data_IF_666784264141
#
_entry.id   IF_666784264141
#
_cell.length_a   1.000
_cell.length_b   1.000
_cell.length_c   1.000
_cell.angle_alpha   90.00
_cell.angle_beta   90.00
_cell.angle_gamma   90.00
#
_symmetry.space_group_name_H-M   'P 1'
#
loop_
_entity.id
_entity.type
_entity.pdbx_description
1 polymer ?
#
# COMPACT_ATOMS: atom_id res chain seq x y z
N UNK A 1 15.34 -24.23 12.67
CA UNK A 1 15.68 -24.33 11.80
C UNK A 1 14.86 -23.67 10.74
N UNK A 2 15.17 -22.67 10.18
CA UNK A 2 14.86 -21.72 9.43
C UNK A 2 13.60 -22.35 8.27
N UNK A 3 12.31 -21.72 8.67
CA UNK A 3 11.37 -22.33 7.77
C UNK A 3 10.33 -21.22 7.16
N UNK A 4 9.93 -20.96 6.30
CA UNK A 4 8.83 -20.20 5.55
C UNK A 4 7.19 -20.70 6.15
N UNK A 5 6.63 -19.82 6.65
CA UNK A 5 5.25 -19.90 7.28
C UNK A 5 4.21 -19.63 5.68
N UNK A 6 3.85 -21.34 5.27
CA UNK A 6 3.04 -21.19 4.02
C UNK A 6 1.84 -20.64 4.16
N UNK A 7 0.89 -19.95 3.46
CA UNK A 7 -0.12 -19.47 3.47
C UNK A 7 -1.12 -19.75 1.90
N UNK A 8 -1.93 -21.02 2.68
CA UNK A 8 -3.05 -21.40 1.08
C UNK A 8 -3.57 -20.38 0.65
N UNK A 9 -2.77 -20.28 -0.49
CA UNK A 9 -3.82 -19.36 -1.64
C UNK A 9 -5.30 -20.13 -2.01
N UNK A 10 -5.63 -20.80 -1.52
CA UNK A 10 -7.24 -21.59 -1.73
C UNK A 10 -8.21 -21.59 -0.62
N UNK A 11 -7.55 -20.61 0.67
CA UNK A 11 -8.46 -20.53 1.64
C UNK A 11 -8.59 -19.00 1.37
N UNK A 12 -9.90 -18.84 1.33
CA UNK A 12 -10.62 -17.39 0.86
C UNK A 12 -10.98 -17.22 1.79
N UNK A 13 -11.80 -17.94 2.75
CA UNK A 13 -11.99 -17.23 4.32
C UNK A 13 -11.21 -16.29 4.89
N UNK A 14 -9.63 -17.14 4.91
CA UNK A 14 -8.49 -16.71 5.37
C UNK A 14 -8.25 -15.22 4.77
N UNK A 15 -7.86 -15.65 3.29
CA UNK A 15 -7.91 -14.18 2.97
C UNK A 15 -8.84 -12.78 3.06
N UNK A 16 -10.29 -13.46 2.69
CA UNK A 16 -11.18 -12.41 3.28
C UNK A 16 -10.92 -12.09 4.82
N UNK A 17 -10.47 -12.49 5.52
CA UNK A 17 -10.23 -11.60 6.96
C UNK A 17 -9.19 -10.48 6.63
N UNK A 18 -7.87 -11.38 5.90
CA UNK A 18 -7.06 -10.62 6.18
C UNK A 18 -6.77 -9.41 5.51
N UNK A 19 -7.97 -9.54 4.58
CA UNK A 19 -8.28 -8.26 3.34
C UNK A 19 -9.19 -6.90 4.28
N UNK A 20 -9.59 -7.87 5.43
CA UNK A 20 -10.20 -6.43 6.26
C UNK A 20 -9.40 -5.80 7.08
N UNK A 21 -8.32 -6.19 7.17
CA UNK A 21 -7.11 -5.56 8.09
C UNK A 21 -6.52 -4.95 7.30
N UNK A 22 -6.06 -5.47 6.37
CA UNK A 22 -4.94 -5.13 4.85
C UNK A 22 -5.36 -5.29 3.17
N UNK A 23 -6.39 -4.10 2.98
CA UNK A 23 -7.12 -4.12 1.65
C UNK A 23 -6.24 -4.12 0.71
N UNK A 24 -4.83 -4.81 0.52
CA UNK A 24 -4.72 -4.56 -1.05
C UNK A 24 -3.22 -6.33 -0.49
N UNK A 25 -3.28 -6.97 0.14
CA UNK A 25 -2.70 -8.36 0.48
C UNK A 25 -3.48 -9.36 -0.30
N UNK A 26 -2.50 -9.96 -0.97
CA UNK A 26 -2.79 -11.23 -1.75
C UNK A 26 -1.81 -12.61 -2.25
N UNK A 27 -2.62 -13.57 -2.17
CA UNK A 27 -1.57 -14.86 -2.12
C UNK A 27 -0.43 -14.27 -3.58
N UNK A 28 0.79 -14.34 -2.74
CA UNK A 28 1.92 -14.70 -3.67
C UNK A 28 2.99 -15.56 -3.64
N UNK A 29 3.49 -16.56 -4.45
CA UNK A 29 3.87 -17.53 -4.56
C UNK A 29 5.58 -17.14 -4.47
N UNK A 30 5.97 -16.98 -3.11
CA UNK A 30 7.76 -16.46 -3.49
C UNK A 30 8.87 -17.83 -3.91
N UNK A 31 9.28 -17.32 -4.73
CA UNK A 31 10.74 -17.60 -5.16
C UNK A 31 12.08 -17.44 -4.58
N UNK A 32 11.67 -16.27 -3.82
CA UNK A 32 13.01 -15.75 -3.55
C UNK A 32 13.47 -15.70 -2.28
N UNK A 33 14.24 -16.64 -1.32
CA UNK A 33 14.50 -16.51 -0.46
C UNK A 33 15.07 -17.64 -0.05
N UNK A 34 15.58 -18.18 1.42
CA UNK A 34 16.64 -19.01 1.91
C UNK A 34 15.90 -21.28 1.88
N UNK A 35 16.78 -21.58 0.82
CA UNK A 35 15.87 -22.85 0.22
C UNK A 35 14.87 -22.28 -0.59
N UNK A 36 14.28 -21.05 -1.10
CA UNK A 36 13.32 -21.42 -2.07
C UNK A 36 14.06 -20.80 -3.58
N UNK A 37 13.17 -21.72 -4.39
CA UNK A 37 13.13 -21.88 -5.83
C UNK A 37 12.26 -21.63 -6.93
N UNK A 38 12.32 -21.29 -8.03
CA UNK A 38 11.13 -21.23 -8.71
C UNK A 38 10.51 -22.54 -9.07
N UNK A 39 11.01 -23.38 -8.83
CA UNK A 39 10.73 -25.41 -8.73
C UNK A 39 9.30 -25.50 -7.07
N UNK A 40 10.82 -24.43 -6.76
CA UNK A 40 10.13 -24.95 -4.87
C UNK A 40 9.72 -23.40 -4.18
N UNK A 41 8.54 -22.62 -5.04
CA UNK A 41 8.02 -21.76 -4.34
C UNK A 41 7.43 -21.75 -3.20
N UNK A 42 6.96 -20.83 -2.00
CA UNK A 42 5.57 -21.03 -1.15
C UNK A 42 5.02 -19.99 -1.48
N UNK A 43 3.74 -20.21 -1.04
CA UNK A 43 2.80 -19.52 -0.95
C UNK A 43 2.90 -18.38 0.60
N UNK A 44 2.97 -17.08 0.65
CA UNK A 44 2.59 -16.37 1.53
C UNK A 44 2.07 -14.91 1.53
N UNK A 45 1.91 -13.77 2.50
CA UNK A 45 1.35 -12.38 1.67
C UNK A 45 2.44 -12.03 1.44
N UNK A 46 1.54 -11.34 -0.08
CA UNK A 46 1.80 -10.77 -0.92
C UNK A 46 1.76 -9.24 -0.76
N UNK A 47 2.49 -8.50 -0.80
CA UNK A 47 1.76 -6.52 -0.69
C UNK A 47 3.67 -6.20 -1.02
N UNK A 48 3.06 -4.65 -1.67
CA UNK A 48 4.49 -4.14 -2.22
C UNK A 48 5.32 -3.14 -1.12
N UNK A 49 6.63 -3.61 -0.86
CA UNK A 49 7.65 -3.49 -0.03
C UNK A 49 8.65 -3.82 -0.49
N UNK A 50 9.73 -2.89 -0.44
CA UNK A 50 9.68 -1.33 0.11
C UNK A 50 8.79 -0.32 -0.79
N UNK A 51 8.22 0.62 0.07
CA UNK A 51 7.78 1.71 -0.85
C UNK A 51 8.41 3.16 -0.77
N UNK A 52 8.49 4.03 -1.42
CA UNK A 52 9.25 5.21 -1.60
C UNK A 52 7.87 6.36 -1.35
N UNK A 53 7.96 6.81 0.04
CA UNK A 53 6.57 7.82 0.73
C UNK A 53 7.20 8.82 0.54
N UNK A 54 5.93 9.83 0.72
CA UNK A 54 6.06 11.03 0.47
C UNK A 54 4.87 12.05 1.30
N UNK A 55 5.15 13.29 1.71
CA UNK A 55 3.46 13.93 1.97
C UNK A 55 2.78 14.06 1.18
N UNK A 56 1.65 14.54 1.18
CA UNK A 56 0.83 14.71 0.26
C UNK A 56 1.07 16.40 -0.55
N UNK A 57 1.75 16.80 0.64
CA UNK A 57 1.79 18.49 0.29
C UNK A 57 2.76 18.73 -0.15
N UNK A 58 4.18 17.84 -0.93
CA UNK A 58 5.24 18.05 -1.72
C UNK A 58 4.73 18.31 -2.75
N UNK A 59 6.01 19.01 -3.37
CA UNK A 59 5.76 19.65 -4.71
C UNK A 59 5.45 18.57 -5.65
N UNK A 60 4.62 18.66 -6.57
CA UNK A 60 4.01 17.84 -7.50
C UNK A 60 5.45 18.23 -9.08
N UNK A 61 6.28 18.75 -9.30
CA UNK A 61 7.08 18.37 -9.41
C UNK A 61 8.54 17.92 -9.16
N UNK A 62 8.75 17.55 -7.86
CA UNK A 62 9.74 17.22 -7.13
C UNK A 62 9.39 15.96 -7.22
N UNK A 63 7.91 15.20 -6.69
CA UNK A 63 7.60 14.42 -6.75
C UNK A 63 8.00 13.79 -8.38
N UNK A 64 7.70 13.79 -9.44
CA UNK A 64 7.76 13.52 -10.86
C UNK A 64 9.08 14.06 -10.74
N UNK A 65 10.15 14.14 -10.77
CA UNK A 65 11.42 14.80 -11.03
C UNK A 65 12.10 13.19 -10.04
N UNK A 66 11.81 13.02 -9.00
CA UNK A 66 12.37 12.07 -8.32
C UNK A 66 11.76 10.57 -8.97
N UNK A 67 10.51 10.70 -9.39
CA UNK A 67 9.91 8.98 -9.81
C UNK A 67 10.58 9.06 -11.26
N UNK A 68 10.67 10.37 -12.32
CA UNK A 68 11.21 9.61 -13.56
C UNK A 68 12.45 9.73 -13.33
N UNK A 69 13.49 10.08 -12.52
CA UNK A 69 14.52 9.70 -11.77
C UNK A 69 14.80 8.19 -11.59
N UNK A 70 14.35 7.91 -10.81
CA UNK A 70 14.29 6.21 -10.64
C UNK A 70 13.84 5.37 -11.64
N UNK A 71 12.24 5.81 -12.20
CA UNK A 71 12.22 4.59 -13.28
C UNK A 71 12.93 4.91 -14.31
N UNK A 72 13.81 5.78 -15.03
CA UNK A 72 14.39 5.88 -16.10
C UNK A 72 16.02 5.35 -15.74
N UNK A 73 16.27 5.34 -14.39
CA UNK A 73 17.56 4.65 -13.94
C UNK A 73 17.69 2.91 -13.58
N UNK A 74 16.23 2.82 -14.15
CA UNK A 74 16.38 1.30 -13.63
C UNK A 74 17.20 0.45 -13.54
N UNK A 75 18.27 0.46 -15.20
CA UNK A 75 18.62 -0.59 -15.85
C UNK A 75 20.49 -0.24 -14.95
N UNK A 76 20.63 0.34 -14.39
CA UNK A 76 21.41 0.84 -12.93
C UNK A 76 21.27 -0.02 -11.95
N UNK A 77 20.57 -0.61 -11.55
CA UNK A 77 20.18 -0.74 -10.37
C UNK A 77 19.43 -2.04 -10.27
N UNK A 78 18.58 -2.63 -11.21
CA UNK A 78 17.75 -3.77 -11.82
C UNK A 78 18.68 -5.09 -10.85
N UNK A 79 19.95 -5.43 -10.83
CA UNK A 79 20.84 -6.12 -10.76
C UNK A 79 21.81 -6.22 -9.33
N UNK A 80 21.52 -5.09 -8.35
CA UNK A 80 21.72 -4.90 -7.26
C UNK A 80 21.39 -6.06 -6.42
N UNK A 81 20.33 -6.50 -6.35
CA UNK A 81 19.67 -7.44 -5.79
C UNK A 81 18.92 -8.77 -6.01
N UNK A 82 18.72 -9.66 -6.24
CA UNK A 82 17.14 -10.55 -6.55
C UNK A 82 15.75 -10.38 -6.57
N UNK A 83 15.85 -9.17 -5.67
CA UNK A 83 14.13 -8.88 -5.64
C UNK A 83 14.28 -7.06 -6.81
N UNK A 84 15.29 -6.87 -6.65
CA UNK A 84 15.17 -5.57 -7.58
C UNK A 84 14.52 -5.62 -9.06
N UNK A 85 14.11 -6.41 -9.46
CA UNK A 85 13.75 -6.32 -10.76
C UNK A 85 12.01 -6.70 -10.36
N UNK A 86 11.63 -6.19 -9.32
CA UNK A 86 9.92 -5.99 -9.09
C UNK A 86 9.78 -4.18 -9.06
N UNK A 87 10.95 -3.87 -9.15
CA UNK A 87 10.82 -2.44 -8.98
C UNK A 87 11.03 -1.64 -10.28
N UNK A 88 10.74 -2.54 -11.27
CA UNK A 88 10.27 -1.87 -12.59
C UNK A 88 9.25 -1.34 -12.53
N UNK A 89 9.14 -0.02 -13.04
CA UNK A 89 8.01 0.98 -13.10
C UNK A 89 6.66 0.39 -13.41
N UNK A 90 6.80 -0.58 -14.17
CA UNK A 90 5.46 -1.06 -15.11
C UNK A 90 4.94 -1.73 -13.56
N UNK A 91 6.08 -2.35 -12.94
CA UNK A 91 5.26 -3.33 -11.80
C UNK A 91 5.16 -2.71 -10.67
N UNK A 92 6.14 -1.84 -10.14
CA UNK A 92 6.27 -1.33 -8.78
C UNK A 92 5.44 0.29 -9.21
N UNK A 93 4.70 0.94 -10.27
CA UNK A 93 4.38 2.16 -10.49
C UNK A 93 2.77 1.52 -10.91
N UNK A 94 1.97 0.55 -10.12
CA UNK A 94 0.86 0.07 -9.68
C UNK A 94 0.53 -0.60 -8.71
N UNK A 95 -1.19 0.32 -8.50
CA UNK A 95 -1.82 -0.27 -7.80
C UNK A 95 -2.03 -2.04 -7.62
N UNK A 96 -2.81 -2.05 -6.22
CA UNK A 96 -2.98 -1.94 -4.84
C UNK A 96 -1.23 -1.39 -4.04
N UNK A 97 -1.76 -0.33 -3.25
CA UNK A 97 -0.85 -0.10 -2.16
C UNK A 97 -1.12 0.36 -0.93
N UNK A 98 -0.13 0.57 -0.06
CA UNK A 98 -0.63 1.25 1.13
C UNK A 98 -0.76 2.75 1.30
N UNK A 99 -0.69 3.45 0.57
CA UNK A 99 -1.52 4.65 0.25
C UNK A 99 -1.47 4.93 -1.08
N UNK A 100 -2.59 6.17 -1.46
CA UNK A 100 -2.56 6.90 -2.34
C UNK A 100 -1.50 7.23 -3.32
N UNK A 101 -1.38 7.32 -4.35
CA UNK A 101 0.01 7.85 -5.12
C UNK A 101 -0.21 9.22 -5.10
N UNK A 102 1.17 10.05 -5.15
CA UNK A 102 1.00 11.83 -5.36
C UNK A 102 0.63 12.06 -6.75
N UNK A 103 0.18 13.22 -7.27
CA UNK A 103 -0.33 13.88 -8.62
C UNK A 103 1.35 13.73 -9.13
N UNK A 104 2.72 13.99 -9.00
CA UNK A 104 3.69 13.80 -9.59
C UNK A 104 3.88 12.69 -9.77
N UNK A 105 3.35 11.98 -9.33
CA UNK A 105 4.08 10.28 -10.21
C UNK A 105 3.11 9.54 -11.11
N UNK A 106 2.04 10.13 -10.94
CA UNK A 106 0.37 9.78 -11.54
C UNK A 106 0.79 10.50 -12.64
N UNK A 107 1.48 11.59 -13.12
CA UNK A 107 1.64 12.45 -14.02
C UNK A 107 2.78 11.61 -14.54
N UNK A 108 3.90 11.26 -13.83
CA UNK A 108 4.48 10.54 -14.77
C UNK A 108 4.60 9.30 -15.28
N UNK A 109 3.52 8.22 -14.54
CA UNK A 109 3.19 7.10 -14.67
C UNK A 109 2.17 7.03 -16.11
N UNK A 110 1.45 8.20 -15.92
CA UNK A 110 0.37 8.81 -17.26
C UNK A 110 1.63 8.75 -18.93
N UNK A 111 2.24 10.19 -18.71
CA UNK A 111 3.32 10.05 -19.65
C UNK A 111 3.93 9.04 -20.52
N UNK A 112 4.08 7.71 -19.62
CA UNK A 112 4.66 6.60 -19.77
C UNK A 112 3.80 5.59 -20.23
N UNK A 113 2.44 5.83 -20.32
CA UNK A 113 1.31 4.63 -20.87
C UNK A 113 0.87 3.92 -19.45
N UNK A 114 1.90 3.60 -18.34
CA UNK A 114 1.38 2.95 -17.17
C UNK A 114 -0.11 2.95 -16.72
N UNK A 115 -0.54 4.31 -16.13
CA UNK A 115 -1.74 4.68 -15.41
C UNK A 115 -2.50 4.28 -16.31
N UNK A 116 -3.63 3.25 -15.94
CA UNK A 116 -4.87 3.16 -16.01
C UNK A 116 -5.88 3.62 -15.81
N UNK A 117 -7.64 3.46 -16.23
CA UNK A 117 -8.54 3.67 -15.58
C UNK A 117 -8.80 3.03 -14.29
N UNK A 118 -8.56 2.00 -14.47
CA UNK A 118 -8.72 1.53 -13.20
C UNK A 118 -7.38 1.46 -12.08
N UNK A 119 -6.19 2.22 -12.84
CA UNK A 119 -5.33 2.71 -11.71
C UNK A 119 -6.21 3.70 -10.84
N UNK A 120 -6.83 4.71 -11.95
CA UNK A 120 -7.35 5.94 -11.07
C UNK A 120 -8.38 5.54 -10.13
N UNK A 121 -9.56 4.86 -10.50
CA UNK A 121 -10.33 4.66 -10.03
C UNK A 121 -10.00 3.61 -8.68
N UNK A 122 -9.20 2.56 -8.62
CA UNK A 122 -8.29 2.62 -7.19
C UNK A 122 -7.88 3.87 -6.50
N UNK A 123 -7.08 4.76 -7.09
CA UNK A 123 -6.61 6.08 -6.48
C UNK A 123 -7.57 7.05 -5.84
N UNK A 124 -8.85 7.01 -6.27
CA UNK A 124 -10.02 7.70 -6.31
C UNK A 124 -10.43 6.98 -5.14
N UNK A 125 -10.85 5.70 -5.24
CA UNK A 125 -11.08 5.07 -3.41
C UNK A 125 -10.60 5.09 -2.67
N UNK A 126 -8.99 5.19 -3.04
CA UNK A 126 -7.93 4.89 -1.59
C UNK A 126 -8.29 6.61 -0.85
N UNK A 127 -8.07 7.68 -1.58
CA UNK A 127 -8.42 9.07 -1.21
C UNK A 127 -9.95 8.94 -0.68
N UNK A 128 -10.69 8.93 -1.16
CA UNK A 128 -11.92 8.80 -0.75
C UNK A 128 -12.35 8.74 0.47
N UNK A 129 -11.94 7.35 1.18
CA UNK A 129 -11.37 6.48 2.04
C UNK A 129 -10.54 6.91 3.32
N UNK A 130 -9.02 7.64 2.45
CA UNK A 130 -8.70 8.25 3.91
C UNK A 130 -9.39 9.72 3.93
N UNK A 131 -10.21 10.74 3.13
CA UNK A 131 -10.71 11.61 3.67
C UNK A 131 -11.87 11.91 4.22
N UNK A 132 -12.80 10.24 4.02
CA UNK A 132 -13.60 9.88 4.94
C UNK A 132 -13.07 9.83 6.75
N UNK A 133 -11.94 9.01 6.49
CA UNK A 133 -11.60 8.90 7.57
C UNK A 133 -10.41 9.97 8.83
N UNK A 134 -10.20 10.68 8.03
CA UNK A 134 -9.55 11.94 9.00
C UNK A 134 -10.51 13.14 8.93
N UNK A 135 -11.65 13.19 8.34
CA UNK A 135 -12.93 14.10 8.85
C UNK A 135 -13.48 13.38 10.12
N UNK A 136 -14.03 12.01 10.19
CA UNK A 136 -14.04 11.03 11.38
C UNK A 136 -13.15 11.48 12.26
N UNK A 137 -11.63 11.42 12.42
CA UNK A 137 -10.78 11.50 13.32
C UNK A 137 -10.81 13.18 13.79
N UNK A 138 -10.72 13.83 12.71
CA UNK A 138 -11.14 14.95 13.70
C UNK A 138 -12.54 15.73 13.91
N UNK A 139 -13.21 15.09 13.32
CA UNK A 139 -14.62 15.32 14.56
C UNK A 139 -14.46 14.50 15.74
N UNK A 140 -14.08 13.42 15.87
CA UNK A 140 -13.80 12.78 17.28
C UNK A 140 -13.30 14.13 18.05
N UNK A 141 -11.77 14.18 17.54
CA UNK A 141 -10.89 14.96 18.92
C UNK A 141 -11.44 16.18 19.30
N UNK A 142 -12.68 16.77 17.88
CA UNK A 142 -13.26 18.06 18.12
C UNK A 142 -14.62 18.09 19.25
N UNK A 143 -15.15 16.73 19.42
CA UNK A 143 -16.49 16.28 19.89
C UNK A 143 -16.36 15.52 20.91
N UNK A 144 -15.67 14.79 21.33
CA UNK A 144 -15.28 13.67 22.41
C UNK A 144 -14.19 14.31 23.62
N UNK A 145 -14.87 14.61 24.82
CA UNK A 145 -13.90 15.28 25.68
C UNK A 145 -12.86 14.41 26.34
N UNK A 146 -13.61 13.09 25.84
CA UNK A 146 -12.50 11.84 26.42
C UNK A 146 -11.32 12.21 25.65
N UNK A 147 -11.13 12.60 24.40
CA UNK A 147 -9.71 12.04 23.33
C UNK A 147 -9.21 13.60 23.81
N UNK A 148 -9.06 14.66 24.79
CA UNK A 148 -8.85 15.67 24.96
C UNK A 148 -7.44 15.42 26.07
N UNK A 149 -6.19 15.36 25.01
CA UNK A 149 -5.25 15.22 26.28
C UNK A 149 -5.11 13.20 26.59
N UNK A 150 -5.94 12.47 25.93
CA UNK A 150 -5.95 11.31 26.20
C UNK A 150 -4.38 10.82 25.71
N UNK A 151 -4.30 9.53 26.42
CA UNK A 151 -2.64 8.75 25.59
C UNK A 151 -3.47 8.06 24.79
N UNK A 152 -2.23 7.04 23.76
CA UNK A 152 -2.67 6.65 22.84
C UNK A 152 -3.32 5.61 22.49
N UNK A 153 -3.67 4.90 24.02
CA UNK A 153 -4.17 3.41 24.38
C UNK A 153 -5.92 4.09 24.67
N UNK A 154 -5.97 5.11 25.48
CA UNK A 154 -7.33 5.70 25.11
C UNK A 154 -7.69 5.88 24.01
N UNK A 155 -6.93 7.01 22.95
CA UNK A 155 -7.50 7.06 21.87
C UNK A 155 -7.93 6.40 21.06
N UNK A 156 -7.05 5.31 21.01
CA UNK A 156 -7.42 3.74 20.36
C UNK A 156 -9.00 3.03 20.65
N UNK A 157 -8.72 2.63 21.95
CA UNK A 157 -10.32 2.65 22.57
C UNK A 157 -11.18 3.69 21.97
N UNK A 158 -11.05 4.59 21.67
CA UNK A 158 -12.26 5.60 21.06
C UNK A 158 -12.19 5.89 19.71
N UNK A 159 -11.09 5.49 18.90
CA UNK A 159 -11.32 5.53 17.61
C UNK A 159 -11.38 4.18 17.06
N UNK A 160 -11.07 3.03 17.32
CA UNK A 160 -11.40 1.98 16.45
C UNK A 160 -12.77 1.68 16.54
N UNK A 161 -14.11 1.54 17.28
CA UNK A 161 -14.99 1.42 16.67
C UNK A 161 -15.74 2.71 15.80
N UNK A 162 -14.97 3.60 16.20
CA UNK A 162 -15.53 5.06 15.09
C UNK A 162 -14.90 4.60 13.78
N UNK A 163 -13.73 4.42 13.57
CA UNK A 163 -13.25 4.09 12.12
C UNK A 163 -14.04 2.57 11.76
N UNK A 164 -14.57 1.49 12.77
CA UNK A 164 -14.97 0.64 11.78
C UNK A 164 -16.43 1.11 11.47
N UNK A 165 -17.17 1.98 11.97
CA UNK A 165 -18.44 2.81 11.17
C UNK A 165 -18.17 3.33 10.27
N UNK A 166 -17.33 4.12 10.14
CA UNK A 166 -16.96 4.69 8.69
C UNK A 166 -16.68 3.77 7.32
N UNK A 167 -16.10 2.79 8.17
CA UNK A 167 -15.48 1.88 6.56
C UNK A 167 -16.38 1.28 6.02
N UNK A 168 -17.84 0.96 6.99
CA UNK A 168 -19.07 0.25 6.89
C UNK A 168 -19.94 0.96 5.48
N UNK A 169 -19.28 2.08 5.35
CA UNK A 169 -19.79 3.06 4.49
C UNK A 169 -19.19 3.65 3.13
N UNK A 170 -18.36 2.81 3.04
CA UNK A 170 -17.55 2.61 2.00
C UNK A 170 -17.63 1.97 0.54
#
# INVERSE_FOLDING_TARGET
GISWVALDPANKDGWGRAQKAVPFVEPHAESIGAGLTKEKPVWMMGYRYPMITVYAKTKADEVYAVTKAIAETYDVYKSAAPIMPRWDVKKAGTPPMDAAFHDGAIRYLKEKGIWTADHQKWQDGALKRQKMLQAAWKEMMAKEPAAKGADTKKLQTLWVPRRAEVLKSL
#
